data_IF_528057274987
#
_entry.id   IF_528057274987
#
_cell.length_a   1.000
_cell.length_b   1.000
_cell.length_c   1.000
_cell.angle_alpha   90.00
_cell.angle_beta   90.00
_cell.angle_gamma   90.00
#
_symmetry.space_group_name_H-M   'P 1'
#
loop_
_entity.id
_entity.type
_entity.pdbx_description
1 polymer ?
#
# COMPACT_ATOMS: atom_id res chain seq x y z
N UNK A 1 -22.27 -4.13 15.73
CA UNK A 1 -22.43 -4.31 14.06
C UNK A 1 -21.23 -2.97 13.91
N UNK A 2 -20.36 -4.81 13.46
CA UNK A 2 -18.75 -4.52 13.15
C UNK A 2 -18.65 -3.27 12.06
N UNK A 3 -17.69 -2.73 11.43
CA UNK A 3 -17.14 -2.23 10.16
C UNK A 3 -17.41 -3.42 9.11
N UNK A 4 -18.14 -3.66 8.18
CA UNK A 4 -18.41 -4.73 7.41
C UNK A 4 -17.67 -4.59 5.95
N UNK A 5 -16.90 -5.21 5.47
CA UNK A 5 -16.00 -4.94 4.03
C UNK A 5 -17.09 -3.81 2.94
N UNK A 6 -18.47 -4.41 3.01
CA UNK A 6 -18.64 -3.94 1.93
C UNK A 6 -19.19 -2.52 2.59
N UNK A 7 -19.32 -2.34 3.55
CA UNK A 7 -19.63 -0.66 4.23
C UNK A 7 -18.07 0.08 3.39
N UNK A 8 -16.96 -0.58 4.03
CA UNK A 8 -15.85 0.22 3.46
C UNK A 8 -15.74 0.28 1.84
N UNK A 9 -16.06 -0.66 1.14
CA UNK A 9 -16.58 -0.31 -0.55
C UNK A 9 -17.55 0.84 -0.87
N UNK A 10 -18.70 0.65 -0.32
CA UNK A 10 -19.61 1.80 -0.73
C UNK A 10 -18.88 3.55 -0.36
N UNK A 11 -18.22 2.99 0.92
CA UNK A 11 -17.56 4.30 1.15
C UNK A 11 -15.81 4.96 0.20
N UNK A 12 -15.62 3.69 0.00
CA UNK A 12 -14.70 4.00 -1.03
C UNK A 12 -14.83 4.46 -2.71
N UNK A 13 -15.86 3.76 -2.85
CA UNK A 13 -16.68 4.30 -4.38
C UNK A 13 -17.40 5.68 -4.30
N UNK A 14 -17.57 6.41 -3.21
CA UNK A 14 -18.00 7.63 -3.21
C UNK A 14 -17.03 8.46 -2.75
N UNK A 15 -15.87 7.91 -2.32
CA UNK A 15 -14.65 9.19 -2.11
C UNK A 15 -14.23 8.96 -3.33
N UNK A 16 -14.14 8.01 -3.97
CA UNK A 16 -13.21 7.85 -5.22
C UNK A 16 -14.19 8.97 -6.78
N UNK A 17 -15.61 8.84 -6.38
CA UNK A 17 -16.45 9.92 -7.25
C UNK A 17 -16.35 11.31 -6.35
N UNK A 18 -16.25 11.96 -5.71
CA UNK A 18 -15.75 13.12 -4.79
C UNK A 18 -14.77 13.71 -5.55
N UNK A 19 -13.69 12.83 -5.66
CA UNK A 19 -12.25 13.19 -5.55
C UNK A 19 -11.94 13.00 -6.84
N UNK A 20 -12.65 12.21 -7.46
CA UNK A 20 -12.40 11.94 -8.89
C UNK A 20 -11.06 10.46 -8.67
N UNK A 21 -10.98 9.62 -9.65
CA UNK A 21 -9.15 8.93 -10.22
C UNK A 21 -8.27 9.37 -10.47
N UNK A 22 -8.52 10.60 -10.94
CA UNK A 22 -7.47 11.12 -11.85
C UNK A 22 -6.61 11.77 -10.28
N UNK A 23 -6.79 12.25 -9.15
CA UNK A 23 -6.10 12.67 -8.08
C UNK A 23 -5.26 11.81 -6.98
N UNK A 24 -6.96 10.59 -7.09
CA UNK A 24 -6.21 9.55 -6.13
C UNK A 24 -5.08 8.72 -7.16
N UNK A 25 -5.11 8.41 -8.57
CA UNK A 25 -4.31 7.81 -8.78
C UNK A 25 -2.67 8.96 -9.14
N UNK A 26 -2.86 9.66 -9.11
CA UNK A 26 -1.69 10.49 -8.93
C UNK A 26 -1.08 10.95 -7.41
N UNK A 27 -1.57 11.01 -6.30
CA UNK A 27 -1.40 10.82 -5.11
C UNK A 27 -1.15 9.44 -4.46
N UNK A 28 -1.56 8.14 -5.01
CA UNK A 28 -1.54 7.18 -5.17
C UNK A 28 -0.11 6.28 -5.63
N UNK A 29 -0.24 7.21 -6.77
CA UNK A 29 0.83 7.07 -7.62
C UNK A 29 2.66 7.34 -7.03
N UNK A 30 2.64 8.21 -6.45
CA UNK A 30 3.88 8.88 -5.42
C UNK A 30 3.75 8.10 -3.90
N UNK A 31 2.98 8.38 -3.42
CA UNK A 31 2.40 6.96 -2.31
C UNK A 31 2.99 5.61 -2.60
N UNK A 32 2.55 5.09 -3.99
CA UNK A 32 3.22 3.76 -4.12
C UNK A 32 4.65 3.31 -4.79
N UNK A 33 5.28 4.72 -4.84
CA UNK A 33 6.58 5.11 -4.96
C UNK A 33 7.34 4.82 -4.15
N UNK A 34 6.63 5.64 -2.83
CA UNK A 34 7.70 5.60 -1.13
C UNK A 34 7.48 3.94 -0.66
N UNK A 35 6.28 3.25 -0.81
CA UNK A 35 5.78 2.15 -0.67
C UNK A 35 6.75 1.34 -1.23
N UNK A 36 7.06 1.41 -2.15
CA UNK A 36 7.93 0.31 -2.90
C UNK A 36 9.62 0.53 -2.32
N UNK A 37 9.80 1.62 -2.02
CA UNK A 37 11.15 2.12 -1.83
C UNK A 37 11.24 1.11 -0.25
N UNK A 38 10.63 1.46 0.56
CA UNK A 38 10.50 0.78 2.15
C UNK A 38 10.09 -0.71 1.98
N UNK A 39 9.64 -1.54 1.03
CA UNK A 39 9.08 -2.77 1.23
C UNK A 39 10.99 -3.42 0.41
N UNK A 40 11.40 -2.42 -0.39
CA UNK A 40 12.40 -2.96 -0.89
C UNK A 40 13.72 -3.06 0.20
N UNK A 41 14.04 -1.86 1.14
CA UNK A 41 14.60 -1.81 1.85
C UNK A 41 14.73 -3.05 3.27
N UNK A 42 12.94 -2.99 3.78
CA UNK A 42 12.54 -4.19 4.46
C UNK A 42 13.13 -5.52 4.11
N UNK A 43 13.03 -5.97 2.70
CA UNK A 43 13.17 -7.40 1.55
C UNK A 43 14.88 -7.72 1.81
N UNK A 44 15.59 -6.42 1.59
CA UNK A 44 16.99 -6.55 1.48
C UNK A 44 17.68 -6.63 2.51
N UNK A 45 17.10 -6.25 4.08
CA UNK A 45 17.10 -6.64 5.58
C UNK A 45 16.80 -8.05 5.62
N UNK A 46 16.16 -8.36 5.62
CA UNK A 46 15.42 -9.95 5.60
C UNK A 46 16.54 -10.92 4.77
N UNK A 47 17.20 -10.41 3.54
CA UNK A 47 17.74 -11.43 2.61
C UNK A 47 19.00 -11.28 3.72
N UNK A 48 19.40 -10.32 3.79
CA UNK A 48 20.95 -10.08 4.86
C UNK A 48 20.87 -11.21 6.24
N UNK A 49 19.99 -11.20 6.58
CA UNK A 49 19.19 -12.70 7.99
C UNK A 49 19.92 -13.41 7.62
N UNK A 50 19.26 -14.14 6.42
CA UNK A 50 18.94 -15.15 5.96
C UNK A 50 20.60 -15.88 5.16
N UNK A 51 21.08 -14.62 4.85
CA UNK A 51 22.85 -15.22 4.00
C UNK A 51 23.59 -15.75 5.09
N UNK A 52 23.51 -15.34 6.91
CA UNK A 52 24.78 -15.28 7.56
C UNK A 52 24.50 -16.78 8.41
N UNK A 53 23.36 -17.23 8.04
CA UNK A 53 22.67 -18.51 8.95
C UNK A 53 23.03 -19.46 8.64
N UNK A 54 23.31 -19.47 6.99
CA UNK A 54 23.87 -20.97 6.60
C UNK A 54 25.67 -21.24 5.66
N UNK A 55 26.36 -20.62 6.49
CA UNK A 55 27.69 -20.48 6.65
C UNK A 55 28.60 -21.06 7.87
#
# INVERSE_FOLDING_TARGET
>A
MGISIWQILIVLLIVLLVFGSKKIGSLGSDLGKALKGFKKEIKNDIKKDDSDRNS
#
